data_IF_398223948822
#
_entry.id   IF_398223948822
#
_cell.length_a   1.000
_cell.length_b   1.000
_cell.length_c   1.000
_cell.angle_alpha   90.00
_cell.angle_beta   90.00
_cell.angle_gamma   90.00
#
_symmetry.space_group_name_H-M   'P 1'
#
loop_
_entity.id
_entity.type
_entity.pdbx_description
1 polymer ?
#
# COMPACT_ATOMS: atom_id res chain seq x y z
N UNK A 1 -20.63 16.92 7.14
CA UNK A 1 -19.86 17.23 6.25
C UNK A 1 -18.50 17.22 6.88
N UNK A 2 -17.90 16.53 6.29
CA UNK A 2 -15.91 16.18 6.75
C UNK A 2 -15.91 17.45 6.82
N UNK A 3 -14.63 17.60 7.88
CA UNK A 3 -14.13 19.33 8.32
C UNK A 3 -13.00 19.63 6.77
N UNK A 4 -12.53 20.64 7.10
CA UNK A 4 -11.38 20.84 6.15
C UNK A 4 -10.47 20.36 6.36
N UNK A 5 -9.64 19.69 7.63
CA UNK A 5 -8.86 18.97 7.99
C UNK A 5 -9.02 17.72 8.08
N UNK A 6 -9.96 16.88 7.34
CA UNK A 6 -10.59 15.73 6.58
C UNK A 6 -10.24 15.82 5.20
N UNK A 7 -10.22 16.76 4.94
CA UNK A 7 -9.80 16.83 3.41
C UNK A 7 -8.33 17.40 2.87
N UNK A 8 -7.08 17.35 3.85
CA UNK A 8 -5.68 18.17 3.71
C UNK A 8 -5.05 16.69 3.47
N UNK A 9 -4.50 16.63 2.54
CA UNK A 9 -3.63 15.85 1.79
C UNK A 9 -2.20 15.77 2.37
N UNK A 10 -2.11 17.53 2.74
CA UNK A 10 -0.80 16.96 3.27
C UNK A 10 -0.64 16.76 4.85
N UNK A 11 -1.19 16.18 5.19
CA UNK A 11 -1.29 16.14 6.36
C UNK A 11 -1.00 14.29 6.70
N UNK A 12 -0.17 13.93 6.92
CA UNK A 12 0.36 12.31 7.25
C UNK A 12 -0.65 11.55 7.59
N UNK A 13 -1.64 12.07 8.64
CA UNK A 13 -2.56 11.23 9.27
C UNK A 13 -3.91 10.95 7.87
N UNK A 14 -4.16 11.82 7.13
CA UNK A 14 -5.03 11.80 6.02
C UNK A 14 -4.52 11.12 4.75
N UNK A 15 -3.39 10.99 4.63
CA UNK A 15 -2.88 10.07 3.50
C UNK A 15 -2.96 9.06 3.33
N UNK A 16 -3.81 8.13 2.38
CA UNK A 16 -3.70 6.61 2.48
C UNK A 16 -2.94 6.06 2.34
N UNK A 17 -2.67 5.09 3.07
CA UNK A 17 -1.12 3.96 3.37
C UNK A 17 -1.13 2.99 2.48
N UNK A 18 -1.99 3.44 1.17
CA UNK A 18 -2.28 2.86 -0.04
C UNK A 18 -1.58 3.39 -1.46
N UNK A 19 -0.57 3.02 -2.04
CA UNK A 19 -0.21 2.83 -3.42
C UNK A 19 -1.23 2.39 -4.58
N UNK A 20 -1.75 3.35 -5.35
CA UNK A 20 -2.30 2.97 -6.63
C UNK A 20 -1.61 3.08 -7.67
N UNK A 21 -0.88 2.06 -8.08
CA UNK A 21 0.05 2.22 -9.37
C UNK A 21 -1.02 2.18 -10.55
N UNK A 22 -1.23 3.45 -11.45
CA UNK A 22 -2.43 3.41 -12.41
C UNK A 22 -1.50 2.39 -13.48
N UNK A 23 -2.35 1.49 -14.11
CA UNK A 23 -2.43 0.59 -15.18
C UNK A 23 -1.48 1.09 -16.32
N UNK A 24 -0.39 0.23 -16.64
CA UNK A 24 0.59 0.92 -18.28
C UNK A 24 -0.54 -0.21 -18.84
N UNK A 25 -0.09 0.10 -19.96
CA UNK A 25 -0.58 -0.17 -21.62
C UNK A 25 0.49 -1.29 -22.17
N UNK A 26 0.53 -2.15 -21.34
CA UNK A 26 1.67 -3.29 -22.03
C UNK A 26 0.67 -3.85 -22.62
N UNK A 27 1.02 -4.39 -24.10
CA UNK A 27 0.09 -4.98 -24.92
C UNK A 27 -0.61 -5.63 -24.94
N UNK A 28 -1.43 -4.75 -24.56
CA UNK A 28 -3.29 -4.67 -25.35
C UNK A 28 -3.48 -5.17 -23.89
N UNK A 29 -2.74 -5.37 -22.58
CA UNK A 29 -3.74 -6.17 -21.45
C UNK A 29 -3.97 -4.89 -20.38
N UNK A 30 -4.99 -4.56 -19.87
CA UNK A 30 -5.16 -3.52 -18.76
C UNK A 30 -4.54 -4.14 -17.42
N UNK A 31 -3.51 -4.23 -16.51
CA UNK A 31 -3.66 -4.87 -15.82
C UNK A 31 -3.63 -3.42 -14.46
N UNK A 32 -4.51 -3.73 -13.61
CA UNK A 32 -3.93 -2.95 -12.18
C UNK A 32 -3.62 -3.40 -11.46
N UNK A 33 -2.13 -2.83 -10.92
CA UNK A 33 -1.70 -3.22 -9.51
C UNK A 33 -2.06 -2.56 -8.53
N UNK A 34 -1.79 -2.99 -7.24
CA UNK A 34 -1.96 -2.27 -6.20
C UNK A 34 -0.57 -2.25 -5.38
N UNK A 35 0.22 -1.62 -4.65
CA UNK A 35 1.33 -1.80 -4.20
C UNK A 35 0.93 -1.65 -2.53
N UNK A 36 0.62 -2.76 -1.79
CA UNK A 36 0.68 -2.44 -0.54
C UNK A 36 1.39 -2.26 0.41
N UNK A 37 2.04 -0.67 0.90
CA UNK A 37 2.93 -0.79 1.17
C UNK A 37 2.95 -0.05 2.64
N UNK A 38 3.08 -0.27 4.04
CA UNK A 38 3.22 0.01 5.18
C UNK A 38 3.99 1.26 5.25
N UNK A 39 3.42 2.77 5.16
CA UNK A 39 4.28 3.85 5.68
C UNK A 39 4.20 4.56 6.26
N UNK A 40 3.93 4.10 7.50
CA UNK A 40 4.20 3.97 9.07
C UNK A 40 3.93 3.44 9.66
N UNK A 41 5.28 2.33 9.54
CA UNK A 41 4.65 1.15 10.29
C UNK A 41 5.42 1.28 11.78
N UNK A 42 4.83 1.24 13.03
CA UNK A 42 4.97 0.75 14.67
C UNK A 42 5.97 0.13 15.08
N UNK A 43 6.02 -0.83 14.55
CA UNK A 43 7.18 -2.22 14.34
C UNK A 43 8.55 -1.36 13.94
N UNK A 44 9.60 -1.75 14.90
CA UNK A 44 11.08 -1.33 14.77
C UNK A 44 11.79 -2.81 14.72
N UNK A 45 12.74 -2.40 14.30
CA UNK A 45 13.81 -3.09 14.19
C UNK A 45 15.58 -3.12 14.61
N UNK A 46 16.14 -3.64 14.14
CA UNK A 46 17.68 -3.30 14.42
C UNK A 46 18.84 -3.61 13.31
N UNK A 47 19.48 -2.72 13.43
CA UNK A 47 21.00 -2.60 12.15
C UNK A 47 22.11 -2.82 12.77
N UNK A 48 23.17 -3.79 13.09
CA UNK A 48 24.24 -4.13 13.41
C UNK A 48 25.39 -4.73 12.57
N UNK A 49 26.37 -4.32 13.28
CA UNK A 49 27.89 -4.38 12.34
C UNK A 49 27.73 -6.54 12.79
N UNK A 50 27.92 -6.98 11.44
CA UNK A 50 28.14 -8.16 11.59
C UNK A 50 29.50 -8.65 11.98
N UNK A 51 30.62 -7.98 11.70
CA UNK A 51 31.74 -7.81 12.52
C UNK A 51 32.51 -6.36 12.62
N UNK A 52 33.62 -6.92 13.19
CA UNK A 52 34.09 -5.51 13.27
C UNK A 52 34.79 -4.63 12.36
N UNK A 53 34.32 -5.64 10.94
CA UNK A 53 34.46 -4.66 9.78
C UNK A 53 33.53 -3.68 9.14
N UNK A 54 33.79 -2.01 9.50
CA UNK A 54 32.60 -1.55 9.24
C UNK A 54 31.77 -0.82 7.89
N UNK A 55 32.63 -1.71 6.47
CA UNK A 55 32.51 -1.74 5.14
C UNK A 55 31.76 -3.41 5.22
N UNK A 56 31.63 -4.09 5.73
CA UNK A 56 30.93 -5.40 6.11
C UNK A 56 29.78 -5.72 6.42
N UNK A 57 28.78 -6.29 5.31
CA UNK A 57 27.50 -5.92 5.36
C UNK A 57 27.14 -6.21 7.24
N UNK A 58 26.18 -5.28 7.50
CA UNK A 58 25.41 -5.34 8.51
C UNK A 58 24.36 -6.38 8.71
N UNK A 59 24.14 -6.79 10.07
CA UNK A 59 22.86 -7.75 10.03
C UNK A 59 21.55 -6.54 10.41
N UNK A 60 20.44 -6.89 9.43
CA UNK A 60 19.24 -6.06 9.46
C UNK A 60 18.37 -7.39 10.10
N UNK A 61 17.50 -6.75 10.99
CA UNK A 61 16.49 -7.22 11.35
C UNK A 61 15.34 -6.08 11.76
N UNK A 62 14.33 -6.21 10.69
CA UNK A 62 13.30 -5.46 10.35
C UNK A 62 12.64 -5.66 11.48
N UNK A 63 12.19 -6.86 12.04
CA UNK A 63 11.21 -6.92 12.56
C UNK A 63 9.72 -6.88 12.30
N UNK A 64 9.37 -7.31 11.32
CA UNK A 64 8.39 -6.98 10.43
C UNK A 64 7.13 -7.26 11.25
N UNK A 65 6.03 -6.71 11.09
CA UNK A 65 4.82 -7.32 11.42
C UNK A 65 4.85 -7.32 13.07
N UNK A 66 5.82 -6.96 13.88
CA UNK A 66 6.18 -7.45 15.03
C UNK A 66 5.22 -6.61 16.13
N UNK A 67 4.32 -5.67 15.67
CA UNK A 67 2.91 -4.95 16.25
C UNK A 67 1.97 -5.62 15.69
N UNK A 68 0.28 -5.69 16.52
CA UNK A 68 -0.75 -5.79 15.81
C UNK A 68 -1.21 -5.09 15.15
N UNK A 69 -0.55 -3.91 15.24
CA UNK A 69 -1.26 -2.42 14.32
C UNK A 69 -0.75 -2.75 12.90
N UNK A 70 0.25 -2.95 12.76
CA UNK A 70 0.92 -2.63 11.58
C UNK A 70 0.48 -4.65 10.79
N UNK A 71 0.03 -5.79 11.49
CA UNK A 71 -0.84 -6.57 10.59
C UNK A 71 -2.27 -6.42 10.25
N UNK A 72 -2.78 -5.78 11.12
CA UNK A 72 -4.28 -5.00 10.69
C UNK A 72 -4.36 -4.11 9.50
N UNK A 73 -3.24 -3.45 10.06
CA UNK A 73 -3.58 -2.22 8.70
C UNK A 73 -3.34 -2.81 7.54
N UNK A 74 -2.11 -3.49 7.53
CA UNK A 74 -1.50 -4.30 6.22
C UNK A 74 -2.89 -5.30 5.60
N UNK A 75 -3.41 -5.93 6.63
CA UNK A 75 -4.65 -6.84 6.36
C UNK A 75 -5.81 -5.98 5.18
N UNK A 76 -6.03 -4.95 6.13
CA UNK A 76 -7.15 -3.66 5.96
C UNK A 76 -6.86 -3.24 4.60
N UNK A 77 -5.68 -3.06 4.30
CA UNK A 77 -4.85 -2.44 3.04
C UNK A 77 -5.41 -3.77 1.38
N UNK A 78 -5.20 -4.86 2.02
CA UNK A 78 -5.02 -6.03 0.82
C UNK A 78 -6.57 -6.83 1.07
N UNK A 79 -7.13 -6.42 2.09
CA UNK A 79 -8.66 -6.10 1.85
C UNK A 79 -9.89 -5.29 1.05
N UNK A 80 -8.99 -4.29 1.09
CA UNK A 80 -9.41 -2.94 0.54
C UNK A 80 -9.12 -2.95 -1.22
N UNK A 81 -8.35 -3.76 -1.46
CA UNK A 81 -7.91 -3.75 -3.11
C UNK A 81 -8.97 -4.89 -3.42
N UNK A 82 -9.23 -5.67 -2.73
CA UNK A 82 -10.21 -6.81 -3.35
C UNK A 82 -11.85 -6.34 -3.29
N UNK A 83 -12.01 -5.17 -3.25
CA UNK A 83 -13.53 -4.35 -2.82
C UNK A 83 -13.04 -3.16 -3.92
N UNK A 84 -12.55 -2.99 -5.26
CA UNK A 84 -12.62 -1.51 -6.04
C UNK A 84 -14.02 -1.07 -6.09
N UNK A 85 -13.45 0.46 -5.18
CA UNK A 85 -15.21 0.40 -4.56
C UNK A 85 -14.82 1.58 -6.17
N UNK A 86 -16.61 1.13 -6.71
CA UNK A 86 -16.85 1.94 -7.92
C UNK A 86 -16.91 3.36 -7.80
N UNK A 87 -16.08 4.44 -7.34
CA UNK A 87 -16.70 5.75 -6.90
C UNK A 87 -15.28 6.39 -7.60
N UNK A 88 -14.26 6.12 -7.18
CA UNK A 88 -12.79 6.64 -7.66
C UNK A 88 -12.44 6.70 -8.43
N UNK A 89 -12.35 5.21 -9.31
CA UNK A 89 -11.73 5.13 -10.60
C UNK A 89 -12.21 5.31 -11.56
N UNK A 90 -13.39 5.43 -11.44
CA UNK A 90 -15.01 5.52 -12.57
C UNK A 90 -15.16 6.87 -13.23
N UNK A 91 -14.84 7.97 -12.57
CA UNK A 91 -14.95 9.67 -12.54
C UNK A 91 -13.53 10.08 -13.23
N UNK A 92 -12.02 9.68 -13.14
CA UNK A 92 -11.00 10.04 -13.70
C UNK A 92 -10.57 8.86 -14.80
N UNK A 93 -10.96 7.75 -14.66
CA UNK A 93 -10.18 6.95 -15.63
C UNK A 93 -11.42 5.77 -15.90
N UNK A 94 -12.20 6.16 -17.57
CA UNK A 94 -13.06 5.33 -17.32
C UNK A 94 -12.21 3.50 -17.87
N UNK A 95 -12.55 2.97 -16.68
CA UNK A 95 -12.24 1.47 -16.41
C UNK A 95 -13.40 1.45 -16.04
N UNK A 96 -13.58 0.03 -17.30
CA UNK A 96 -15.45 -0.72 -16.56
C UNK A 96 -14.31 -2.38 -16.46
N UNK A 97 -14.88 -2.66 -15.24
CA UNK A 97 -14.88 -3.89 -14.60
C UNK A 97 -16.00 -4.70 -15.03
N UNK A 98 -15.56 -6.12 -16.15
CA UNK A 98 -16.79 -6.81 -16.67
C UNK A 98 -17.19 -8.47 -15.42
N UNK A 99 -18.47 -8.55 -15.37
CA UNK A 99 -18.51 -9.49 -14.31
C UNK A 99 -17.65 -10.71 -14.79
N UNK A 100 -17.47 -10.99 -15.85
CA UNK A 100 -16.56 -11.94 -16.33
C UNK A 100 -15.53 -12.07 -15.93
N UNK A 101 -14.52 -10.93 -15.65
CA UNK A 101 -13.34 -10.46 -14.85
C UNK A 101 -13.14 -11.13 -13.50
N UNK A 102 -13.89 -11.51 -12.68
CA UNK A 102 -13.98 -12.06 -11.63
C UNK A 102 -14.37 -13.60 -11.47
N UNK A 103 -15.07 -14.37 -12.40
CA UNK A 103 -15.48 -15.41 -12.05
C UNK A 103 -14.69 -16.62 -13.32
N UNK A 104 -12.97 -17.07 -12.96
CA UNK A 104 -12.46 -18.50 -13.44
C UNK A 104 -12.71 -19.20 -12.75
#
# INVERSE_FOLDING_TARGET
>A
MPSRADEDTSLSANNPDIEVIPPDRMAGHISCSFLCTPVRPTSTGTVRLASSDPLGEPLIDLNYFSTEYDMDMFLRDILSTRRPKDETLGRSWSVSFSESDFLK
#
